data_IF_628818853232
#
_entry.id   IF_628818853232
#
_cell.length_a   1.000
_cell.length_b   1.000
_cell.length_c   1.000
_cell.angle_alpha   90.00
_cell.angle_beta   90.00
_cell.angle_gamma   90.00
#
_symmetry.space_group_name_H-M   'P 1'
#
loop_
_entity.id
_entity.type
_entity.pdbx_description
1 polymer ?
#
# COMPACT_ATOMS: atom_id res chain seq x y z
N UNK A 1 -18.84 -23.51 5.79
CA UNK A 1 -18.84 -22.28 5.10
C UNK A 1 -19.91 -21.17 6.20
N UNK A 2 -19.19 -20.71 6.70
CA UNK A 2 -20.57 -19.58 7.57
C UNK A 2 -20.87 -17.78 6.68
N UNK A 3 -21.60 -17.54 6.59
CA UNK A 3 -22.30 -16.37 6.19
C UNK A 3 -21.75 -15.25 7.29
N UNK A 4 -21.64 -14.12 6.42
CA UNK A 4 -21.27 -13.30 7.50
C UNK A 4 -22.27 -11.67 6.17
N UNK A 5 -23.49 -10.95 7.07
CA UNK A 5 -24.04 -10.22 6.84
C UNK A 5 -23.21 -8.65 7.41
N UNK A 6 -23.34 -8.05 6.63
CA UNK A 6 -22.41 -6.51 6.77
C UNK A 6 -23.55 -5.51 6.52
N UNK A 7 -23.65 -4.97 7.41
CA UNK A 7 -24.84 -3.65 7.57
C UNK A 7 -24.00 -2.77 5.98
N UNK A 8 -25.06 -2.15 5.22
CA UNK A 8 -24.67 -0.92 4.53
C UNK A 8 -25.85 -0.54 4.41
N UNK A 9 -25.84 0.99 4.19
CA UNK A 9 -27.28 2.05 4.18
C UNK A 9 -28.32 1.47 3.30
N UNK A 10 -28.21 0.76 2.58
CA UNK A 10 -28.76 0.23 1.03
C UNK A 10 -29.14 -0.87 1.79
N UNK A 11 -28.61 -1.96 2.66
CA UNK A 11 -29.26 -3.09 2.90
C UNK A 11 -28.08 -3.93 3.43
N UNK A 12 -28.06 -5.16 3.20
CA UNK A 12 -27.00 -5.94 3.57
C UNK A 12 -25.83 -6.49 2.82
N UNK A 13 -24.48 -5.96 2.78
CA UNK A 13 -23.66 -7.28 1.60
C UNK A 13 -23.00 -8.57 2.12
N UNK A 14 -23.48 -9.22 1.12
CA UNK A 14 -23.39 -10.77 2.00
C UNK A 14 -21.62 -10.93 1.35
N UNK A 15 -21.68 -12.07 2.65
CA UNK A 15 -20.33 -13.02 2.36
C UNK A 15 -19.93 -13.90 3.01
N UNK A 16 -19.36 -14.82 2.31
CA UNK A 16 -19.41 -16.39 2.62
C UNK A 16 -18.02 -16.41 2.84
N UNK A 17 -17.30 -17.00 4.35
CA UNK A 17 -16.48 -17.35 4.48
C UNK A 17 -16.15 -18.93 4.69
N UNK A 18 -15.06 -19.24 4.54
CA UNK A 18 -14.71 -20.76 4.92
C UNK A 18 -12.94 -20.40 5.27
N UNK A 19 -13.10 -21.01 6.68
CA UNK A 19 -11.97 -21.06 7.81
C UNK A 19 -10.89 -21.87 6.92
N UNK A 20 -9.70 -21.28 7.06
CA UNK A 20 -8.72 -22.95 6.65
C UNK A 20 -8.29 -23.02 8.30
N UNK A 21 -7.74 -24.33 7.98
CA UNK A 21 -7.27 -25.68 8.97
C UNK A 21 -6.27 -25.45 9.71
N UNK A 22 -5.38 -24.66 9.23
CA UNK A 22 -4.06 -24.06 9.86
C UNK A 22 -4.49 -23.23 11.07
N UNK A 23 -2.92 -23.91 11.90
CA UNK A 23 -3.22 -23.18 13.40
C UNK A 23 -2.81 -21.45 13.21
N UNK A 24 -2.86 -20.84 14.05
CA UNK A 24 -2.74 -19.58 14.22
C UNK A 24 -2.83 -18.21 13.03
N UNK A 25 -2.32 -17.21 12.76
CA UNK A 25 -2.62 -16.62 11.45
C UNK A 25 -2.55 -17.42 10.62
N UNK A 26 -3.09 -17.18 9.22
CA UNK A 26 -3.98 -17.30 8.11
C UNK A 26 -3.90 -16.78 6.91
N UNK A 27 -3.63 -17.15 6.11
CA UNK A 27 -3.40 -16.43 4.75
C UNK A 27 -4.56 -16.08 4.36
N UNK A 28 -5.61 -15.13 4.10
CA UNK A 28 -6.66 -14.72 3.54
C UNK A 28 -6.24 -14.61 1.98
N UNK A 29 -7.76 -15.33 1.13
CA UNK A 29 -7.69 -14.84 -0.23
C UNK A 29 -9.42 -14.37 -0.15
N UNK A 30 -9.54 -13.12 -0.89
CA UNK A 30 -11.02 -12.14 -0.91
C UNK A 30 -10.85 -12.32 -2.17
N UNK A 31 -12.20 -13.37 -2.66
CA UNK A 31 -12.64 -13.34 -4.09
C UNK A 31 -13.70 -12.45 -4.12
N UNK A 32 -13.95 -11.34 -5.21
CA UNK A 32 -15.10 -10.33 -5.43
C UNK A 32 -16.12 -11.46 -6.07
N UNK A 33 -17.48 -11.09 -6.21
CA UNK A 33 -18.53 -11.63 -7.00
C UNK A 33 -19.55 -10.48 -7.36
N UNK A 34 -20.31 -10.92 -8.38
CA UNK A 34 -21.11 -9.99 -8.43
C UNK A 34 -22.87 -10.50 -8.28
N UNK A 35 -23.33 -12.28 -7.68
CA UNK A 35 -23.97 -12.91 -7.42
C UNK A 35 -23.53 -13.17 -6.67
N UNK A 36 -24.65 -13.69 -5.28
CA UNK A 36 -24.52 -14.84 -4.30
C UNK A 36 -24.07 -15.92 -4.92
N UNK A 37 -24.41 -16.70 -5.93
CA UNK A 37 -24.85 -18.02 -6.82
C UNK A 37 -23.32 -17.99 -7.00
N UNK A 38 -22.38 -17.14 -7.84
CA UNK A 38 -20.97 -17.08 -7.88
C UNK A 38 -20.00 -17.32 -6.91
N UNK A 39 -20.61 -16.14 -5.93
CA UNK A 39 -19.53 -16.28 -4.48
C UNK A 39 -19.44 -17.48 -3.93
N UNK A 40 -20.32 -18.34 -3.83
CA UNK A 40 -20.78 -19.83 -3.54
C UNK A 40 -19.65 -20.59 -3.94
N UNK A 41 -20.15 -20.28 -5.33
CA UNK A 41 -19.22 -21.36 -6.48
C UNK A 41 -17.58 -21.13 -6.21
N UNK A 42 -17.43 -19.88 -6.74
CA UNK A 42 -15.90 -19.59 -6.15
C UNK A 42 -15.39 -19.63 -4.79
N UNK A 43 -16.14 -19.27 -4.12
CA UNK A 43 -15.78 -19.97 -2.51
C UNK A 43 -14.82 -21.17 -2.56
N UNK A 44 -15.79 -22.14 -2.91
CA UNK A 44 -15.76 -23.36 -2.94
C UNK A 44 -14.67 -24.11 -3.77
N UNK A 45 -14.51 -23.10 -5.00
CA UNK A 45 -13.41 -23.82 -6.10
C UNK A 45 -12.04 -22.98 -5.70
N UNK A 46 -12.22 -21.94 -5.08
CA UNK A 46 -11.16 -21.19 -4.55
C UNK A 46 -10.38 -22.32 -2.55
N UNK A 47 -11.39 -22.67 -2.13
CA UNK A 47 -11.01 -23.07 -0.66
C UNK A 47 -10.79 -24.37 -0.86
N UNK A 48 -11.37 -25.30 -1.98
CA UNK A 48 -10.59 -26.46 -2.58
C UNK A 48 -9.19 -26.72 -3.15
N UNK A 49 -8.37 -25.73 -3.01
CA UNK A 49 -6.93 -25.39 -3.65
C UNK A 49 -6.35 -24.44 -2.46
N UNK A 50 -7.14 -24.19 -1.13
CA UNK A 50 -6.49 -23.14 -0.52
C UNK A 50 -5.40 -23.87 0.64
N UNK A 51 -5.22 -25.09 0.61
CA UNK A 51 -3.82 -25.21 1.40
C UNK A 51 -3.44 -25.28 2.90
N UNK A 52 -5.23 -24.67 3.80
CA UNK A 52 -5.49 -24.51 4.93
C UNK A 52 -5.53 -22.98 5.22
N UNK A 53 -5.56 -22.26 4.34
CA UNK A 53 -5.44 -20.65 4.47
C UNK A 53 -6.95 -20.77 4.36
N UNK A 54 -7.53 -19.29 4.80
CA UNK A 54 -9.14 -18.78 4.75
C UNK A 54 -9.80 -18.31 3.35
N UNK A 55 -10.69 -18.83 3.01
CA UNK A 55 -11.60 -18.00 1.91
C UNK A 55 -12.62 -17.14 2.36
N UNK A 56 -12.42 -15.67 1.95
CA UNK A 56 -13.86 -14.75 1.85
C UNK A 56 -14.18 -14.65 0.40
N UNK A 57 -15.46 -14.96 0.05
CA UNK A 57 -16.13 -14.36 -1.20
C UNK A 57 -16.99 -13.08 -0.94
N UNK A 58 -16.92 -12.17 -1.31
CA UNK A 58 -17.79 -11.14 -1.18
C UNK A 58 -18.61 -10.59 -2.31
N UNK A 59 -20.00 -10.72 -2.13
CA UNK A 59 -20.79 -10.04 -3.14
C UNK A 59 -20.97 -8.16 -3.26
N UNK A 60 -20.43 -7.87 -4.22
CA UNK A 60 -20.13 -6.68 -4.94
C UNK A 60 -21.49 -5.98 -5.71
N UNK A 61 -21.72 -4.93 -5.87
CA UNK A 61 -22.72 -4.55 -6.46
C UNK A 61 -22.19 -3.43 -6.93
N UNK A 62 -22.66 -2.78 -8.69
CA UNK A 62 -22.61 -1.82 -9.02
C UNK A 62 -22.65 -0.35 -8.37
N UNK A 63 -23.87 -0.55 -7.21
CA UNK A 63 -24.47 0.56 -6.28
C UNK A 63 -23.45 0.51 -5.08
N UNK A 64 -22.93 -0.40 -4.72
CA UNK A 64 -22.39 -0.92 -4.08
C UNK A 64 -21.39 0.67 -3.38
N UNK A 65 -21.19 0.57 -1.80
CA UNK A 65 -20.40 2.30 -1.92
C UNK A 65 -18.83 1.84 -1.31
N UNK A 66 -17.89 2.16 -1.72
CA UNK A 66 -16.49 1.85 -1.68
C UNK A 66 -16.78 2.21 -0.06
N UNK A 67 -16.37 2.52 0.38
CA UNK A 67 -16.17 2.91 1.62
C UNK A 67 -16.97 1.93 2.77
N UNK A 68 -17.80 1.45 2.07
CA UNK A 68 -18.30 0.28 3.42
C UNK A 68 -17.16 -1.00 3.10
N UNK A 69 -16.85 -1.19 1.50
CA UNK A 69 -15.91 -2.35 1.02
C UNK A 69 -14.65 -2.00 2.26
N UNK A 70 -14.36 -1.16 2.21
CA UNK A 70 -12.94 -0.66 2.48
C UNK A 70 -13.23 -0.59 4.26
N UNK A 71 -14.35 -0.27 4.84
CA UNK A 71 -14.03 -0.52 6.45
C UNK A 71 -14.48 -1.93 6.67
N UNK A 72 -14.95 -2.51 5.70
CA UNK A 72 -15.20 -4.31 5.96
C UNK A 72 -13.55 -4.70 5.75
N UNK A 73 -12.68 -4.60 4.49
CA UNK A 73 -11.77 -5.31 4.50
C UNK A 73 -10.53 -4.64 5.76
N UNK A 74 -10.34 -3.45 6.34
CA UNK A 74 -9.87 -3.16 7.35
C UNK A 74 -10.48 -4.18 8.49
N UNK A 75 -11.67 -4.19 9.07
CA UNK A 75 -11.81 -4.77 9.91
C UNK A 75 -11.29 -6.10 10.14
N UNK A 76 -11.71 -7.33 8.32
CA UNK A 76 -10.70 -8.32 8.63
C UNK A 76 -8.86 -8.10 8.58
N UNK A 77 -8.29 -6.84 8.04
CA UNK A 77 -6.96 -7.10 8.62
C UNK A 77 -6.62 -7.43 10.14
N UNK A 78 -7.81 -6.79 10.85
CA UNK A 78 -7.40 -6.75 12.08
C UNK A 78 -7.70 -8.16 13.40
N UNK A 79 -8.65 -9.06 12.35
CA UNK A 79 -8.94 -10.31 13.26
C UNK A 79 -7.30 -11.11 13.67
N UNK A 80 -7.65 -11.53 14.85
CA UNK A 80 -6.30 -12.39 15.16
C UNK A 80 -6.24 -13.45 14.16
N UNK A 81 -7.09 -14.49 13.54
CA UNK A 81 -6.71 -15.51 12.84
C UNK A 81 -6.24 -15.09 11.16
N UNK A 82 -5.88 -14.22 10.88
CA UNK A 82 -5.66 -13.41 9.33
C UNK A 82 -4.29 -13.15 9.76
N UNK A 83 -3.49 -13.55 8.24
CA UNK A 83 -1.96 -12.97 8.76
C UNK A 83 -2.08 -11.91 7.60
N UNK A 84 -2.10 -10.28 8.48
CA UNK A 84 -2.60 -8.93 7.52
C UNK A 84 -1.53 -9.24 6.18
N UNK A 85 -0.11 -9.46 6.31
CA UNK A 85 0.92 -9.60 5.23
C UNK A 85 0.65 -10.74 4.38
N UNK A 86 -0.28 -11.03 4.14
CA UNK A 86 -1.06 -12.36 3.21
C UNK A 86 -2.24 -12.31 2.55
N UNK A 87 -2.81 -11.26 2.79
CA UNK A 87 -4.26 -11.23 2.61
C UNK A 87 -3.99 -10.60 0.72
N UNK A 88 -4.98 -11.58 -0.09
CA UNK A 88 -4.73 -11.48 -1.47
C UNK A 88 -5.72 -11.41 -1.79
N UNK A 89 -6.19 -10.45 -2.98
CA UNK A 89 -7.23 -10.36 -3.83
C UNK A 89 -7.52 -10.76 -4.75
N UNK A 90 -8.94 -11.15 -5.61
CA UNK A 90 -8.94 -11.77 -7.03
C UNK A 90 -10.53 -11.60 -7.16
N UNK A 91 -11.00 -11.78 -8.31
CA UNK A 91 -12.55 -11.79 -9.29
C UNK A 91 -12.13 -11.84 -10.53
N UNK A 92 -13.65 -12.03 -11.60
CA UNK A 92 -13.44 -11.95 -12.58
C UNK A 92 -14.43 -11.37 -13.27
N UNK A 93 -14.34 -10.75 -14.50
CA UNK A 93 -15.42 -9.99 -15.43
C UNK A 93 -15.71 -8.64 -14.62
N UNK A 94 -17.13 -8.74 -14.17
CA UNK A 94 -17.66 -7.41 -13.94
C UNK A 94 -17.14 -7.19 -12.32
N UNK A 95 -16.95 -8.54 -11.87
CA UNK A 95 -16.58 -7.93 -10.48
C UNK A 95 -14.72 -7.94 -10.35
N UNK A 96 -14.32 -8.17 -11.65
CA UNK A 96 -13.09 -7.89 -11.55
C UNK A 96 -12.82 -6.30 -11.80
N UNK A 97 -13.61 -5.81 -12.23
CA UNK A 97 -13.93 -3.93 -12.07
C UNK A 97 -13.25 -3.56 -10.75
N UNK A 98 -13.68 -4.19 -9.60
CA UNK A 98 -13.75 -3.87 -8.17
C UNK A 98 -12.34 -4.99 -7.56
N UNK A 99 -11.69 -5.59 -8.28
CA UNK A 99 -10.14 -6.21 -7.76
C UNK A 99 -9.48 -4.65 -8.15
N UNK A 100 -9.50 -3.89 -9.61
CA UNK A 100 -8.46 -3.34 -10.21
C UNK A 100 -9.08 -1.94 -9.03
N UNK A 101 -10.55 -1.43 -8.79
CA UNK A 101 -10.62 -0.57 -7.68
C UNK A 101 -9.95 -0.57 -6.50
N UNK A 102 -10.32 -1.42 -5.62
CA UNK A 102 -9.65 -1.68 -4.36
C UNK A 102 -8.33 -1.63 -4.30
N UNK A 103 -7.83 -2.34 -5.24
CA UNK A 103 -6.12 -2.50 -5.31
C UNK A 103 -6.07 -0.99 -5.85
N UNK A 104 -6.02 -0.51 -6.54
CA UNK A 104 -5.86 0.99 -6.61
C UNK A 104 -5.69 2.03 -5.57
N UNK A 105 -7.15 1.57 -4.72
CA UNK A 105 -7.57 2.97 -3.68
C UNK A 105 -6.39 2.18 -2.17
N UNK A 106 -6.67 0.93 -1.94
CA UNK A 106 -6.08 0.21 -0.81
C UNK A 106 -4.57 -0.63 -1.57
N UNK A 107 -3.51 -0.27 -2.13
CA UNK A 107 -2.57 -1.07 -2.70
C UNK A 107 -1.79 -1.77 -1.20
N UNK A 108 -1.87 -1.20 -0.55
CA UNK A 108 -1.09 -1.55 1.24
C UNK A 108 -1.42 -2.18 1.84
N UNK A 109 -2.74 -2.89 1.14
CA UNK A 109 -3.79 -4.10 2.24
C UNK A 109 -3.52 -5.47 1.78
N UNK A 110 -2.93 -5.51 0.65
CA UNK A 110 -3.06 -6.84 -0.29
C UNK A 110 -1.32 -7.41 -0.95
N UNK A 111 -1.03 -8.07 -0.41
CA UNK A 111 0.33 -9.37 -0.59
C UNK A 111 0.27 -9.47 -2.07
N UNK A 112 -1.12 -9.84 -2.75
CA UNK A 112 -1.27 -9.84 -4.45
C UNK A 112 -2.50 -9.84 -4.72
N UNK A 113 -2.73 -9.26 -6.26
CA UNK A 113 -4.04 -9.22 -7.26
C UNK A 113 -3.93 -9.40 -8.34
N UNK A 114 -5.02 -10.48 -8.28
CA UNK A 114 -5.03 -11.19 -9.53
C UNK A 114 -6.60 -11.06 -9.93
N UNK A 115 -6.52 -10.45 -11.50
CA UNK A 115 -7.72 -9.94 -12.04
C UNK A 115 -7.89 -10.78 -13.26
N UNK A 116 -8.92 -11.59 -13.64
CA UNK A 116 -9.67 -12.32 -15.23
C UNK A 116 -10.38 -10.95 -15.58
N UNK A 117 -9.73 -10.41 -16.27
CA UNK A 117 -10.59 -9.36 -16.83
C UNK A 117 -10.77 -8.49 -16.14
N UNK A 118 -12.18 -7.65 -16.66
CA UNK A 118 -12.55 -6.32 -16.11
C UNK A 118 -11.79 -4.92 -16.52
N UNK A 119 -12.19 -4.01 -16.32
CA UNK A 119 -12.26 -2.40 -16.27
C UNK A 119 -11.68 -1.51 -15.41
N UNK A 120 -10.68 -0.61 -15.39
CA UNK A 120 -10.41 0.09 -14.35
C UNK A 120 -9.93 1.48 -15.17
N UNK A 121 -9.46 2.47 -13.68
CA UNK A 121 -8.71 4.07 -14.39
C UNK A 121 -6.91 3.77 -14.02
N UNK A 122 -6.71 4.03 -15.72
CA UNK A 122 -5.31 3.43 -16.13
C UNK A 122 -4.64 4.97 -15.69
N UNK A 123 -5.42 5.93 -14.75
CA UNK A 123 -3.91 6.61 -14.06
C UNK A 123 -4.41 6.06 -12.03
N UNK A 124 -5.22 5.56 -11.52
CA UNK A 124 -5.26 4.76 -10.49
C UNK A 124 -4.70 4.19 -10.15
N UNK A 125 -4.29 2.88 -11.28
CA UNK A 125 -4.02 1.99 -10.95
C UNK A 125 -2.42 1.59 -11.23
N UNK A 126 -1.63 2.72 -11.17
CA UNK A 126 -0.79 3.48 -10.86
C UNK A 126 -0.16 3.27 -9.14
N UNK A 127 -1.40 3.37 -8.61
CA UNK A 127 -0.83 3.01 -7.45
C UNK A 127 -0.62 1.84 -6.77
N UNK A 128 -1.02 0.50 -7.79
CA UNK A 128 -0.56 -0.53 -7.64
C UNK A 128 0.67 -1.24 -8.00
N UNK A 129 2.03 0.09 -8.63
CA UNK A 129 3.07 -0.24 -9.10
C UNK A 129 4.28 -1.42 -8.33
N UNK A 130 3.88 -1.58 -7.23
CA UNK A 130 4.92 -2.72 -6.19
C UNK A 130 4.03 -3.82 -5.50
N UNK A 131 2.75 -3.93 -6.20
CA UNK A 131 2.04 -4.54 -5.67
C UNK A 131 2.16 -6.16 -7.04
N UNK A 132 2.38 -7.04 -6.38
CA UNK A 132 2.41 -8.24 -7.38
C UNK A 132 0.96 -8.33 -8.35
N UNK A 133 0.68 -8.20 -9.58
CA UNK A 133 -0.48 -8.54 -10.01
C UNK A 133 -0.37 -9.40 -11.21
N UNK A 134 -1.38 -10.44 -10.84
CA UNK A 134 -1.37 -11.16 -11.96
C UNK A 134 -2.63 -10.84 -12.64
N UNK A 135 -2.63 -10.29 -14.21
CA UNK A 135 -3.90 -9.98 -14.94
C UNK A 135 -4.14 -10.92 -16.31
N UNK A 136 -5.26 -11.19 -16.44
CA UNK A 136 -5.72 -11.96 -17.14
C UNK A 136 -6.54 -11.36 -18.63
N UNK A 137 -6.05 -11.06 -19.77
CA UNK A 137 -6.84 -10.45 -20.90
C UNK A 137 -7.61 -11.42 -21.17
N UNK A 138 -8.76 -10.93 -21.35
CA UNK A 138 -10.27 -11.77 -21.57
C UNK A 138 -10.40 -10.84 -23.32
N UNK A 139 -10.80 -12.13 -24.14
CA UNK A 139 -10.97 -11.30 -25.19
C UNK A 139 -12.55 -10.91 -25.97
N UNK A 140 -13.10 -11.61 -24.91
CA UNK A 140 -14.77 -11.34 -25.22
C UNK A 140 -15.13 -10.39 -24.40
N UNK A 141 -14.92 -9.79 -23.42
CA UNK A 141 -15.18 -8.37 -23.16
C UNK A 141 -15.87 -6.99 -23.69
N UNK A 142 -17.45 -7.20 -23.04
CA UNK A 142 -17.78 -5.92 -23.97
C UNK A 142 -16.91 -4.52 -23.33
N UNK A 143 -16.95 -3.77 -24.09
CA UNK A 143 -16.31 -2.46 -23.62
C UNK A 143 -17.70 -1.78 -23.05
N UNK A 144 -17.64 -1.50 -22.00
CA UNK A 144 -18.20 -0.78 -20.99
C UNK A 144 -17.80 1.24 -20.89
N UNK A 145 -18.74 1.54 -21.53
CA UNK A 145 -18.53 3.29 -21.07
C UNK A 145 -18.98 3.45 -19.86
N UNK A 146 -18.42 3.79 -19.27
CA UNK A 146 -19.14 4.18 -17.59
C UNK A 146 -19.17 6.01 -17.78
N UNK A 147 -20.38 6.15 -17.88
CA UNK A 147 -20.54 7.51 -17.86
C UNK A 147 -19.35 8.67 -16.71
N UNK A 148 -18.55 9.22 -17.43
CA UNK A 148 -17.87 10.56 -16.80
C UNK A 148 -16.58 10.13 -16.21
N UNK A 149 -15.94 8.62 -16.47
CA UNK A 149 -14.94 8.21 -16.06
C UNK A 149 -14.31 7.04 -16.95
N UNK A 150 -12.41 7.47 -17.38
CA UNK A 150 -12.03 6.32 -18.48
C UNK A 150 -11.43 5.17 -17.54
N UNK A 151 -12.57 4.18 -18.43
CA UNK A 151 -12.25 2.72 -17.59
C UNK A 151 -11.69 2.22 -19.23
N UNK A 152 -10.66 1.59 -19.05
CA UNK A 152 -10.07 1.09 -20.36
C UNK A 152 -9.78 -0.72 -19.37
N UNK A 153 -9.63 -1.42 -20.46
CA UNK A 153 -9.12 -2.53 -20.16
C UNK A 153 -8.10 -3.15 -20.17
N UNK A 154 -7.90 -4.98 -19.56
CA UNK A 154 -6.45 -5.22 -18.65
C UNK A 154 -5.41 -4.66 -19.42
N UNK A 155 -4.96 -4.73 -20.70
CA UNK A 155 -3.90 -4.30 -21.34
C UNK A 155 -3.90 -3.14 -21.32
N UNK A 156 -4.26 -2.32 -21.15
CA UNK A 156 -4.15 -0.37 -20.92
C UNK A 156 -3.92 -0.32 -19.64
N UNK A 157 -4.44 -1.15 -18.68
CA UNK A 157 -4.17 -1.18 -16.70
C UNK A 157 -2.43 -1.47 -16.91
N UNK A 158 -2.60 -2.74 -17.08
CA UNK A 158 -1.00 -2.91 -17.38
C UNK A 158 0.19 -2.04 -17.92
N UNK A 159 -0.15 -1.79 -19.04
CA UNK A 159 0.60 -0.84 -19.55
C UNK A 159 0.91 0.23 -19.08
N UNK A 160 -0.45 0.59 -17.67
CA UNK A 160 -0.11 1.92 -16.95
C UNK A 160 0.86 1.41 -15.86
N UNK A 161 0.51 0.61 -15.57
CA UNK A 161 1.37 -0.39 -14.30
C UNK A 161 3.34 -0.11 -14.52
N UNK A 162 3.52 -1.14 -16.13
CA UNK A 162 4.81 -0.59 -16.48
C UNK A 162 4.98 0.91 -16.60
N UNK A 163 4.66 1.46 -17.32
CA UNK A 163 4.86 2.89 -17.24
C UNK A 163 4.92 3.50 -15.67
N UNK A 164 4.33 2.89 -15.20
CA UNK A 164 4.55 3.77 -13.79
C UNK A 164 5.49 2.77 -12.99
N UNK A 165 6.88 1.75 -13.79
CA UNK A 165 7.89 1.07 -13.14
C UNK A 165 7.29 0.17 -12.30
N UNK A 166 6.17 -0.54 -12.60
CA UNK A 166 5.93 -2.00 -11.74
C UNK A 166 7.36 -2.98 -12.77
N UNK A 167 7.26 -3.90 -11.95
CA UNK A 167 8.11 -5.03 -12.17
C UNK A 167 8.06 -6.28 -11.29
N UNK A 168 6.05 -6.41 -10.79
CA UNK A 168 5.85 -7.46 -10.55
C UNK A 168 4.38 -7.38 -10.94
N UNK A 169 3.91 -7.07 -12.16
CA UNK A 169 3.13 -7.17 -13.26
C UNK A 169 3.00 -8.31 -14.01
N UNK A 170 2.11 -9.33 -14.39
CA UNK A 170 2.34 -10.38 -15.37
C UNK A 170 0.71 -9.86 -15.77
N UNK A 171 1.22 -10.29 -17.33
CA UNK A 171 -0.21 -10.52 -18.22
C UNK A 171 -0.02 -11.58 -18.94
N UNK A 172 -1.66 -12.74 -19.04
CA UNK A 172 -1.72 -13.45 -19.87
C UNK A 172 -2.71 -13.28 -20.37
N UNK A 173 -3.02 -13.95 -22.03
CA UNK A 173 -4.62 -14.13 -22.39
C UNK A 173 -4.95 -14.96 -22.92
N UNK A 174 -5.95 -14.86 -22.79
CA UNK A 174 -7.33 -15.92 -22.35
C UNK A 174 -8.68 -16.07 -23.36
N UNK A 175 -8.32 -17.14 -24.33
CA UNK A 175 -9.61 -17.14 -25.18
C UNK A 175 -10.65 -18.07 -24.91
N UNK A 176 -10.56 -18.88 -23.48
CA UNK A 176 -11.60 -19.82 -23.31
C UNK A 176 -13.10 -19.20 -22.54
N UNK A 177 -13.98 -20.20 -23.14
CA UNK A 177 -15.42 -19.65 -22.64
C UNK A 177 -15.40 -19.49 -20.57
N UNK A 178 -14.61 -19.98 -20.31
CA UNK A 178 -14.25 -19.70 -18.72
C UNK A 178 -13.18 -19.60 -18.33
N UNK A 179 -12.89 -18.24 -18.54
CA UNK A 179 -11.74 -17.63 -18.07
C UNK A 179 -11.14 -18.11 -17.07
N UNK A 180 -12.38 -18.19 -15.82
CA UNK A 180 -12.29 -18.16 -14.01
C UNK A 180 -11.71 -19.50 -13.88
N UNK A 181 -12.01 -20.53 -14.61
CA UNK A 181 -12.28 -22.10 -13.92
C UNK A 181 -10.70 -22.08 -14.57
N UNK A 182 -10.34 -21.92 -15.84
CA UNK A 182 -8.99 -21.78 -16.57
C UNK A 182 -7.91 -21.21 -16.05
N UNK A 183 -8.67 -19.90 -15.18
CA UNK A 183 -7.71 -19.44 -14.03
C UNK A 183 -7.12 -20.10 -13.06
N UNK A 184 -7.90 -20.34 -12.74
CA UNK A 184 -8.22 -21.28 -11.01
C UNK A 184 -7.28 -22.50 -11.30
N UNK A 185 -8.00 -23.77 -11.82
CA UNK A 185 -7.35 -24.92 -12.40
C UNK A 185 -6.16 -25.46 -12.71
N UNK A 186 -6.27 -24.48 -14.28
CA UNK A 186 -4.95 -24.41 -15.30
C UNK A 186 -4.09 -23.96 -14.95
N UNK A 187 -4.34 -22.44 -14.59
CA UNK A 187 -2.73 -21.65 -14.53
C UNK A 187 -2.55 -21.10 -13.16
N UNK A 188 -2.77 -22.19 -11.94
CA UNK A 188 -1.93 -22.27 -10.70
C UNK A 188 -2.33 -20.88 -10.07
N UNK A 189 -3.14 -20.16 -10.24
CA UNK A 189 -3.64 -18.60 -9.45
C UNK A 189 -3.62 -18.89 -7.85
N UNK A 190 -4.32 -20.13 -7.50
CA UNK A 190 -4.53 -19.98 -6.01
C UNK A 190 -3.24 -20.39 -5.13
N UNK A 191 -2.28 -20.90 -5.62
CA UNK A 191 -0.82 -21.16 -5.45
C UNK A 191 -0.01 -20.07 -5.26
N UNK A 192 -0.24 -19.40 -6.33
CA UNK A 192 0.56 -17.66 -6.84
C UNK A 192 0.17 -16.95 -5.61
N UNK A 193 -1.52 -17.23 -5.72
CA UNK A 193 -1.40 -15.79 -4.79
C UNK A 193 -1.29 -16.02 -3.07
N UNK A 194 -0.91 -17.88 -2.84
CA UNK A 194 -0.74 -18.17 -1.70
C UNK A 194 0.66 -18.28 -1.53
N UNK A 195 1.53 -17.90 -2.28
CA UNK A 195 2.62 -17.25 -2.15
C UNK A 195 3.10 -15.95 -2.62
N UNK A 196 2.24 -15.26 -2.23
CA UNK A 196 2.39 -13.74 -2.21
C UNK A 196 2.23 -13.22 -0.54
N UNK A 197 3.57 -12.47 -0.36
CA UNK A 197 3.76 -12.03 0.97
C UNK A 197 4.20 -10.53 0.76
N UNK A 198 3.27 -9.64 1.50
CA UNK A 198 3.41 -8.24 2.11
C UNK A 198 5.21 -8.39 2.86
N UNK A 199 6.42 -9.10 2.95
CA UNK A 199 7.47 -8.85 3.95
C UNK A 199 7.98 -7.03 3.47
N UNK A 200 7.76 -7.25 1.76
CA UNK A 200 8.68 -5.95 1.94
C UNK A 200 7.68 -4.92 1.74
N UNK A 201 6.63 -4.14 2.78
CA UNK A 201 5.98 -2.87 2.69
C UNK A 201 6.82 -1.90 2.45
N UNK A 202 7.84 -1.79 2.07
CA UNK A 202 8.86 -0.24 1.26
C UNK A 202 9.59 -1.09 -0.08
N UNK A 203 10.07 -0.18 -0.97
CA UNK A 203 10.66 -0.53 -2.08
C UNK A 203 11.81 -0.06 -1.82
N UNK A 204 12.79 -0.50 -1.71
CA UNK A 204 14.40 0.34 -1.39
C UNK A 204 14.88 0.08 -2.78
N UNK A 205 15.44 1.81 -3.06
CA UNK A 205 16.29 1.71 -4.37
C UNK A 205 17.64 2.28 -4.02
N UNK A 206 18.34 1.44 -4.31
CA UNK A 206 20.02 2.19 -4.20
C UNK A 206 20.01 3.16 -4.98
N UNK A 207 20.47 4.41 -4.52
CA UNK A 207 20.87 5.30 -5.39
C UNK A 207 22.12 5.36 -5.92
N UNK A 208 23.27 5.33 -5.19
CA UNK A 208 24.18 5.51 -5.20
C UNK A 208 25.05 5.14 -3.79
N UNK A 209 26.45 4.77 -3.45
CA UNK A 209 26.68 4.42 -2.58
C UNK A 209 26.39 5.83 -0.88
N UNK A 210 26.07 4.64 -0.28
CA UNK A 210 25.69 5.86 1.45
C UNK A 210 24.15 6.68 0.83
N UNK A 211 23.51 5.94 0.15
CA UNK A 211 22.56 6.74 -0.82
C UNK A 211 21.22 5.27 -0.84
N UNK A 212 19.92 5.97 -0.15
CA UNK A 212 19.07 5.18 -0.85
C UNK A 212 17.12 6.12 -0.95
N UNK A 213 16.69 5.64 -1.39
CA UNK A 213 15.56 6.09 -1.34
C UNK A 213 14.44 5.04 -1.00
N UNK A 214 13.53 5.52 0.10
CA UNK A 214 12.67 4.11 0.63
C UNK A 214 11.37 4.68 -0.01
N UNK A 215 10.66 4.08 -0.67
CA UNK A 215 9.01 4.39 -1.32
C UNK A 215 8.31 3.22 -0.61
N UNK A 216 7.30 4.28 0.28
CA UNK A 216 6.03 3.61 0.68
C UNK A 216 5.16 3.04 -0.48
N UNK A 217 3.55 2.85 -0.11
CA UNK A 217 2.67 1.97 -0.51
C UNK A 217 1.95 3.46 -1.50
N UNK A 218 2.06 4.64 -0.33
CA UNK A 218 1.42 5.57 -0.45
C UNK A 218 1.90 6.98 -1.35
N UNK A 219 2.92 6.68 -2.30
CA UNK A 219 3.70 7.74 -2.58
C UNK A 219 4.41 8.18 -1.96
N UNK A 220 4.52 8.18 -0.59
CA UNK A 220 5.75 9.09 0.08
C UNK A 220 7.08 8.49 -0.04
N UNK A 221 8.10 9.06 0.00
CA UNK A 221 9.60 8.49 -0.22
C UNK A 221 10.46 8.95 0.87
N UNK A 222 11.09 8.33 1.34
CA UNK A 222 11.90 8.78 2.51
C UNK A 222 13.16 8.28 1.81
N UNK A 223 14.31 9.19 2.83
CA UNK A 223 15.84 8.94 2.37
C UNK A 223 16.89 8.72 3.01
N UNK A 224 17.37 7.60 2.99
CA UNK A 224 18.73 7.40 4.06
C UNK A 224 19.90 7.86 3.61
N UNK A 225 20.62 8.50 4.47
CA UNK A 225 21.94 8.99 4.09
C UNK A 225 23.01 8.67 4.70
N UNK A 226 23.88 7.93 4.80
CA UNK A 226 24.77 7.28 5.54
C UNK A 226 26.14 8.25 5.53
N UNK A 227 26.51 9.15 6.60
CA UNK A 227 27.57 9.71 7.19
C UNK A 227 29.06 8.29 7.24
N UNK A 228 29.86 8.88 7.87
CA UNK A 228 31.15 7.88 8.99
C UNK A 228 30.34 7.40 10.39
N UNK A 229 29.67 8.23 10.53
CA UNK A 229 29.64 8.49 12.47
C UNK A 229 27.65 7.93 12.42
N UNK A 230 27.30 8.56 11.70
CA UNK A 230 25.71 8.53 11.65
C UNK A 230 25.11 8.56 10.58
N UNK A 231 23.37 8.13 10.38
CA UNK A 231 23.30 8.18 9.17
C UNK A 231 21.79 8.85 9.44
N UNK A 232 21.12 9.64 8.40
CA UNK A 232 20.39 10.80 8.29
C UNK A 232 19.03 9.50 7.79
N UNK A 233 17.77 9.50 7.85
CA UNK A 233 16.55 9.35 7.65
C UNK A 233 15.90 10.77 7.32
N UNK A 234 15.49 10.83 5.89
CA UNK A 234 14.64 12.02 5.76
C UNK A 234 13.17 11.48 5.68
N UNK A 235 12.09 12.58 6.02
CA UNK A 235 10.95 11.87 6.55
C UNK A 235 10.50 10.65 6.71
N UNK A 236 9.47 10.20 7.19
CA UNK A 236 8.99 8.64 7.54
C UNK A 236 8.14 8.36 6.55
N UNK A 237 7.42 8.59 5.87
CA UNK A 237 6.48 7.97 4.53
C UNK A 237 5.04 8.19 5.70
N UNK A 238 4.03 7.54 4.81
CA UNK A 238 2.94 7.00 5.64
C UNK A 238 2.55 5.26 5.69
N UNK A 239 3.10 4.62 5.14
CA UNK A 239 3.33 3.10 5.00
C UNK A 239 3.12 2.36 5.99
N UNK A 240 2.43 1.64 5.67
CA UNK A 240 2.13 0.15 6.89
C UNK A 240 3.60 -0.36 6.83
N UNK A 241 3.83 -0.85 7.71
CA UNK A 241 5.27 -2.26 8.03
C UNK A 241 6.07 -1.33 9.45
N UNK A 242 7.23 -1.84 9.26
CA UNK A 242 8.15 -1.39 10.28
C UNK A 242 9.51 -0.34 9.47
N UNK A 243 9.21 0.60 9.19
CA UNK A 243 10.35 1.78 8.45
C UNK A 243 11.56 1.59 9.43
N UNK A 244 11.32 1.51 11.11
CA UNK A 244 12.67 1.14 12.12
C UNK A 244 13.26 0.30 11.77
N UNK A 245 12.88 -1.15 11.88
CA UNK A 245 13.33 -2.22 11.50
C UNK A 245 13.79 -2.24 9.82
N UNK A 246 13.26 -1.82 9.00
CA UNK A 246 13.50 -1.66 7.83
C UNK A 246 15.43 -0.60 7.74
N UNK A 247 14.99 0.69 8.48
CA UNK A 247 16.04 1.27 8.30
C UNK A 247 17.56 0.93 9.23
N UNK A 248 17.25 -0.09 10.22
CA UNK A 248 18.46 -0.59 10.41
C UNK A 248 18.66 -2.08 10.10
N UNK A 249 17.88 -2.17 8.98
CA UNK A 249 18.95 -3.78 8.25
C UNK A 249 19.33 -2.99 7.34
N UNK A 250 18.94 -1.78 6.91
CA UNK A 250 20.11 -1.06 5.64
C UNK A 250 21.56 -0.29 6.52
N UNK A 251 21.36 0.03 7.30
CA UNK A 251 22.62 0.72 8.00
C UNK A 251 22.85 -0.24 9.42
N UNK A 252 24.25 -0.18 9.68
CA UNK A 252 25.00 -0.51 11.48
C UNK A 252 25.18 1.07 12.01
N UNK A 253 24.54 2.10 11.31
CA UNK A 253 25.20 3.35 12.24
C UNK A 253 24.23 3.99 12.86
N UNK A 254 23.96 4.42 13.89
CA UNK A 254 22.63 5.04 14.84
C UNK A 254 22.18 6.11 13.48
N UNK A 255 20.92 6.11 13.83
CA UNK A 255 19.95 6.62 12.69
C UNK A 255 19.29 7.87 13.34
N UNK A 256 19.68 9.20 12.53
CA UNK A 256 18.44 10.12 13.20
C UNK A 256 17.75 10.55 12.34
N UNK A 257 16.55 11.46 12.83
CA UNK A 257 15.42 11.89 11.70
C UNK A 257 15.39 12.95 11.45
N UNK A 258 15.57 13.19 10.24
CA UNK A 258 15.05 15.02 9.52
C UNK A 258 13.65 14.81 8.93
N UNK A 259 12.67 15.88 9.07
CA UNK A 259 11.49 15.92 8.42
C UNK A 259 11.32 17.22 7.60
N UNK A 260 11.04 16.87 6.68
CA UNK A 260 10.99 18.37 5.37
C UNK A 260 9.72 19.32 5.95
N UNK A 261 8.41 18.39 6.07
CA UNK A 261 7.52 19.26 6.55
C UNK A 261 6.40 18.29 7.40
N UNK A 262 5.38 19.07 8.26
CA UNK A 262 4.74 17.92 9.73
C UNK A 262 3.42 17.29 9.17
N UNK A 263 3.28 17.14 7.83
CA UNK A 263 2.22 16.19 7.18
C UNK A 263 2.11 14.79 7.93
N UNK A 264 1.17 14.06 8.02
CA UNK A 264 0.98 12.99 8.31
C UNK A 264 1.99 11.51 7.48
N UNK A 265 2.07 12.15 5.91
CA UNK A 265 2.40 11.45 5.09
C UNK A 265 4.03 11.76 4.86
N UNK A 266 4.79 12.28 6.03
CA UNK A 266 5.71 12.93 6.31
C UNK A 266 6.61 12.08 7.71
N UNK A 267 5.44 12.23 9.10
CA UNK A 267 5.91 11.94 9.61
C UNK A 267 4.77 10.35 10.62
N UNK A 268 4.21 9.71 9.57
CA UNK A 268 3.76 8.57 10.30
C UNK A 268 4.88 7.78 11.25
N UNK A 269 6.05 7.23 11.28
CA UNK A 269 6.92 6.97 11.60
C UNK A 269 7.47 7.43 12.85
N UNK A 270 7.36 8.79 13.05
CA UNK A 270 8.61 9.51 13.54
C UNK A 270 8.37 9.11 14.83
N UNK A 271 7.56 8.16 15.75
CA UNK A 271 7.34 7.85 17.18
C UNK A 271 8.40 6.70 17.26
N UNK A 272 9.14 6.27 16.19
CA UNK A 272 10.11 4.84 16.22
C UNK A 272 11.08 5.17 16.20
N UNK A 273 11.86 6.43 16.46
CA UNK A 273 12.76 6.99 16.37
C UNK A 273 12.90 8.22 17.59
N UNK A 274 14.74 7.99 18.41
CA UNK A 274 14.91 9.13 19.45
C UNK A 274 14.79 10.44 19.34
N UNK A 275 15.44 10.97 17.92
CA UNK A 275 16.00 12.00 17.82
C UNK A 275 15.25 12.06 15.79
N UNK A 276 14.59 13.89 16.32
CA UNK A 276 13.83 14.03 15.34
C UNK A 276 14.54 16.01 14.86
N UNK A 277 15.38 15.75 13.86
CA UNK A 277 15.02 17.50 13.41
C UNK A 277 14.12 18.30 12.72
N UNK A 278 12.97 19.04 13.00
CA UNK A 278 12.09 19.77 12.21
C UNK A 278 12.17 21.26 12.92
N UNK A 279 11.70 21.86 11.91
CA UNK A 279 11.87 23.31 11.60
C UNK A 279 10.99 23.66 13.17
N UNK A 280 11.92 24.41 13.91
CA UNK A 280 11.83 25.47 15.02
C UNK A 280 10.40 25.72 15.45
N UNK A 281 9.41 26.34 13.97
CA UNK A 281 8.24 27.22 14.42
C UNK A 281 7.03 25.68 14.02
N UNK A 282 7.34 24.91 13.27
CA UNK A 282 6.75 23.63 13.75
C UNK A 282 6.75 22.86 14.81
N UNK A 283 7.60 22.73 15.49
CA UNK A 283 7.90 22.67 16.99
C UNK A 283 7.06 23.27 17.51
N UNK A 284 7.22 24.47 17.89
CA UNK A 284 6.03 25.62 18.56
C UNK A 284 4.83 25.44 18.27
N UNK A 285 4.30 25.56 16.92
CA UNK A 285 2.86 25.03 16.78
C UNK A 285 2.28 23.79 16.84
N UNK A 286 3.20 22.34 16.74
CA UNK A 286 2.94 21.41 17.76
C UNK A 286 2.72 21.40 18.96
N UNK A 287 3.50 22.05 19.67
CA UNK A 287 3.50 21.81 21.74
C UNK A 287 2.55 22.94 21.64
N UNK A 288 2.22 24.24 21.34
CA UNK A 288 1.14 25.31 21.60
C UNK A 288 0.04 24.37 21.34
N UNK A 289 -0.75 23.24 21.01
CA UNK A 289 -1.77 22.24 20.89
C UNK A 289 -2.70 23.66 20.17
N UNK A 290 -1.80 24.21 19.01
CA UNK A 290 -3.37 25.40 18.65
C UNK A 290 -4.29 24.71 17.59
N UNK A 291 -5.64 24.77 17.64
CA UNK A 291 -6.72 24.80 17.22
C UNK A 291 -6.70 25.33 15.41
N UNK A 292 -5.48 25.60 15.64
CA UNK A 292 -5.09 26.21 14.20
C UNK A 292 -4.29 24.78 13.24
N UNK A 293 -3.83 24.00 13.99
CA UNK A 293 -2.93 22.69 13.53
C UNK A 293 -3.71 22.23 12.74
N UNK A 294 -3.30 22.18 10.88
CA UNK A 294 -4.26 21.28 10.34
C UNK A 294 -4.64 19.86 10.77
N UNK A 295 -5.00 19.67 10.35
CA UNK A 295 -5.89 17.91 10.91
C UNK A 295 -5.47 16.90 9.75
N UNK A 296 -4.34 17.46 9.19
CA UNK A 296 -3.16 16.75 8.05
C UNK A 296 -1.77 16.43 8.61
N UNK A 297 -1.96 17.18 9.76
CA UNK A 297 -0.77 17.14 10.80
C UNK A 297 -0.56 16.51 11.58
N UNK A 298 0.53 15.15 12.04
CA UNK A 298 0.70 14.50 12.97
C UNK A 298 1.07 14.40 14.07
N UNK A 299 0.97 14.85 15.42
CA UNK A 299 1.58 14.73 16.40
C UNK A 299 1.90 13.28 16.95
N UNK A 300 3.52 13.08 17.75
CA UNK A 300 3.52 12.07 18.05
C UNK A 300 3.15 11.66 19.31
N UNK A 301 2.88 10.11 19.44
CA UNK A 301 1.84 9.50 20.55
C UNK A 301 3.00 8.95 21.27
N UNK A 302 4.20 9.28 21.47
CA UNK A 302 5.00 9.09 22.62
C UNK A 302 5.68 10.58 23.32
N UNK A 303 6.23 10.12 24.88
CA UNK A 303 6.97 11.05 25.69
C UNK A 303 8.48 10.75 25.29
N UNK A 304 9.25 9.73 24.28
CA UNK A 304 10.83 9.73 24.05
C UNK A 304 11.35 10.67 22.72
N UNK A 305 10.36 10.46 21.71
CA UNK A 305 10.90 10.97 20.71
C UNK A 305 11.28 12.82 21.15
N UNK A 306 12.57 13.36 21.06
CA UNK A 306 13.46 14.42 21.25
C UNK A 306 13.41 15.23 19.88
N UNK A 307 12.40 16.28 19.68
CA UNK A 307 12.20 17.10 18.60
C UNK A 307 13.65 18.46 18.48
N UNK A 308 13.96 18.52 17.57
CA UNK A 308 15.71 19.13 17.65
C UNK A 308 15.45 19.94 16.76
N UNK A 309 15.51 21.72 17.22
CA UNK A 309 14.96 22.63 16.32
C UNK A 309 16.22 23.02 14.95
N UNK A 310 15.27 22.71 13.88
CA UNK A 310 16.38 23.60 12.75
C UNK A 310 15.53 24.45 12.11
N UNK A 311 16.56 25.19 11.27
CA UNK A 311 16.19 26.36 10.62
C UNK A 311 17.04 27.01 9.41
N UNK A 312 16.93 27.66 8.64
CA UNK A 312 17.66 27.89 7.28
C UNK A 312 19.70 27.88 7.87
N UNK A 313 19.96 27.23 6.84
CA UNK A 313 21.49 27.46 7.00
C UNK A 313 21.97 26.40 8.31
N UNK A 314 21.15 25.70 8.73
CA UNK A 314 21.51 24.51 10.07
C UNK A 314 21.92 23.66 9.34
N UNK A 315 23.01 22.93 9.79
CA UNK A 315 23.84 21.43 9.40
C UNK A 315 23.91 20.31 10.51
N UNK A 316 23.37 19.05 9.93
CA UNK A 316 23.70 17.83 10.52
C UNK A 316 24.35 17.52 9.75
N UNK A 317 25.54 16.91 11.20
CA UNK A 317 26.85 16.29 11.09
C UNK A 317 26.69 14.82 11.15
N UNK A 318 26.96 14.18 10.01
CA UNK A 318 26.98 12.84 9.86
C UNK A 318 28.35 12.11 9.99
N UNK A 319 29.51 13.30 10.24
CA UNK A 319 30.77 12.68 10.39
C UNK A 319 31.64 13.34 9.32
N UNK A 320 31.70 12.43 8.34
CA UNK A 320 32.19 12.97 7.07
C UNK A 320 31.56 13.91 6.15
N UNK A 321 30.49 14.29 6.12
CA UNK A 321 29.20 14.90 5.48
C UNK A 321 28.46 15.73 6.49
N UNK A 322 28.24 17.22 5.90
CA UNK A 322 27.18 17.75 6.37
C UNK A 322 26.18 17.95 5.30
N UNK A 323 24.71 17.94 5.91
CA UNK A 323 23.45 17.84 5.56
C UNK A 323 22.73 19.22 5.44
N UNK A 324 22.81 19.98 4.64
CA UNK A 324 22.30 21.86 5.17
C UNK A 324 20.97 21.56 5.01
N UNK A 325 19.90 22.70 5.70
CA UNK A 325 18.68 22.94 5.43
C UNK A 325 18.51 24.59 4.75
N UNK A 326 17.85 24.25 3.96
CA UNK A 326 17.43 25.18 3.33
C UNK A 326 15.80 25.66 3.38
N UNK A 327 15.17 26.71 3.87
CA UNK A 327 14.02 27.12 3.86
C UNK A 327 13.22 27.06 2.58
N UNK A 328 12.39 26.36 2.23
CA UNK A 328 11.70 26.22 1.15
C UNK A 328 9.79 26.38 1.16
N UNK A 329 9.36 27.06 1.83
CA UNK A 329 8.13 28.05 1.88
C UNK A 329 7.23 27.89 0.75
N UNK A 330 6.14 27.10 0.82
CA UNK A 330 5.32 26.71 -0.18
C UNK A 330 4.43 25.95 0.01
N UNK A 331 4.73 24.42 0.34
CA UNK A 331 3.73 23.53 0.49
C UNK A 331 2.85 23.94 1.78
N UNK A 332 4.32 23.99 3.07
CA UNK A 332 4.06 24.50 3.92
C UNK A 332 4.32 25.85 4.95
N UNK A 333 4.19 26.22 5.27
CA UNK A 333 4.82 27.59 5.85
C UNK A 333 5.93 27.82 6.29
N UNK A 334 6.38 26.40 6.97
CA UNK A 334 8.10 25.94 7.15
C UNK A 334 9.04 24.97 6.59
N UNK A 335 8.43 24.69 5.48
CA UNK A 335 9.12 23.47 5.06
C UNK A 335 10.32 23.61 4.35
N UNK A 336 10.88 22.72 4.82
CA UNK A 336 12.42 22.84 4.10
C UNK A 336 12.74 21.56 3.40
N UNK A 337 14.16 21.92 2.60
CA UNK A 337 14.56 20.79 1.68
C UNK A 337 16.13 20.50 2.44
N UNK A 338 16.99 19.36 2.18
CA UNK A 338 18.06 19.26 2.64
C UNK A 338 19.11 19.18 1.70
N UNK A 339 20.05 19.53 1.92
CA UNK A 339 20.92 19.41 0.53
C UNK A 339 22.41 18.89 0.95
N UNK A 340 23.02 17.74 0.30
CA UNK A 340 23.68 16.75 0.93
C UNK A 340 25.07 17.05 -0.98
N UNK A 341 25.77 18.07 -0.42
CA UNK A 341 26.96 18.50 -1.51
C UNK A 341 27.78 17.23 -1.61
N UNK A 342 28.23 16.52 -0.91
CA UNK A 342 29.07 15.08 -0.67
C UNK A 342 28.38 14.17 -2.00
N UNK A 343 27.49 14.26 -1.49
CA UNK A 343 26.64 12.99 -2.85
C UNK A 343 25.81 13.93 -3.93
N UNK A 344 25.91 15.07 -4.00
CA UNK A 344 25.60 16.28 -4.85
C UNK A 344 23.74 15.46 -5.02
N UNK A 345 23.31 15.54 -3.52
CA UNK A 345 21.41 15.56 -3.41
C UNK A 345 20.85 16.27 -2.73
N UNK A 346 19.54 16.92 -3.30
CA UNK A 346 18.80 18.09 -2.89
C UNK A 346 17.33 16.80 -2.10
#
# INVERSE_FOLDING_TARGET
>A
MKILSIPNENGKMTCFWEEGASSGKKPLIICLADKEEDAQRDLNLLFSQANGASVAALVVYPQTEEQIVGDWLYSLRQREDVDENRITLTGTLSAADWVWRLGSHFPQWFAGICAVGGYGDPYEVRAMKNVPVRAYLVEEEPQIIRKGKVAVNVDQLVMSLLTAGSECVEMRSMYEKNPWNKAIQGDGVVSWLLEQNRKHQFQVIWLKPGVWRIDDWFSSSCYLIEGQDKALLIDTGLGEGNLAELVTSLTNLPVEVAITHPHGDHMHWVDSFDRVYLHKDDIALMRGKSDVFPATFRYPNNSHTEFIPIEEGTKIHLGNIDVEVWELSGHTAHSVVFVDRSHKCI
#
